data_IF_671951580300
#
_entry.id   IF_671951580300
#
_cell.length_a   1.000
_cell.length_b   1.000
_cell.length_c   1.000
_cell.angle_alpha   90.00
_cell.angle_beta   90.00
_cell.angle_gamma   90.00
#
_symmetry.space_group_name_H-M   'P 1'
#
loop_
_entity.id
_entity.type
_entity.pdbx_description
1 polymer ?
#
# COMPACT_ATOMS: atom_id res chain seq x y z
N UNK A 1 -33.83 9.46 -4.62
CA UNK A 1 -32.36 8.65 -4.89
C UNK A 1 -32.57 6.91 -4.49
N UNK A 2 -32.18 6.20 -6.38
CA UNK A 2 -32.58 5.57 -6.15
C UNK A 2 -31.34 4.40 -5.40
N UNK A 3 -31.79 3.36 -4.90
CA UNK A 3 -30.72 2.40 -4.37
C UNK A 3 -29.21 2.26 -5.48
N UNK A 4 -29.38 1.98 -6.70
CA UNK A 4 -28.06 1.82 -7.02
C UNK A 4 -27.42 3.22 -7.04
N UNK A 5 -27.97 4.44 -7.09
CA UNK A 5 -26.91 5.29 -6.73
C UNK A 5 -26.54 6.46 -5.75
N UNK A 6 -27.30 5.09 -4.42
CA UNK A 6 -26.83 5.14 -3.29
C UNK A 6 -25.23 4.41 -3.36
N UNK A 7 -25.54 3.24 -3.77
CA UNK A 7 -24.48 2.52 -3.71
C UNK A 7 -23.19 3.06 -4.59
N UNK A 8 -23.20 3.74 -5.89
CA UNK A 8 -22.67 4.77 -6.74
C UNK A 8 -21.97 5.50 -5.73
N UNK A 9 -22.59 6.40 -4.99
CA UNK A 9 -22.33 7.51 -4.01
C UNK A 9 -21.06 6.97 -3.28
N UNK A 10 -21.31 5.89 -2.19
CA UNK A 10 -20.85 5.26 -1.43
C UNK A 10 -19.56 5.01 -2.12
N UNK A 11 -19.57 3.73 -3.48
CA UNK A 11 -18.63 3.75 -3.76
C UNK A 11 -17.33 4.43 -3.81
N UNK A 12 -17.66 5.98 -4.41
CA UNK A 12 -17.13 7.14 -5.01
C UNK A 12 -16.43 7.99 -3.80
N UNK A 13 -16.94 7.80 -2.45
CA UNK A 13 -16.87 8.39 -1.23
C UNK A 13 -15.57 7.25 -0.25
N UNK A 14 -15.71 6.06 -0.80
CA UNK A 14 -14.74 5.16 -0.05
C UNK A 14 -13.40 5.27 -1.23
N UNK A 15 -13.78 5.37 -2.71
CA UNK A 15 -12.14 6.58 -3.77
C UNK A 15 -11.96 7.39 -3.09
N UNK A 16 -12.56 8.34 -2.49
CA UNK A 16 -12.04 9.64 -2.40
C UNK A 16 -10.95 9.51 -0.72
N UNK A 17 -11.28 8.50 0.21
CA UNK A 17 -11.41 8.31 1.63
C UNK A 17 -9.62 7.58 0.79
N UNK A 18 -9.01 6.90 0.34
CA UNK A 18 -8.16 5.88 -0.50
C UNK A 18 -8.69 4.82 0.09
N UNK A 19 -10.12 4.37 0.25
CA UNK A 19 -10.45 2.98 0.97
C UNK A 19 -10.90 1.80 -0.21
N UNK A 20 -10.08 1.81 -1.25
CA UNK A 20 -9.92 1.28 -2.47
C UNK A 20 -10.42 -0.06 -2.31
N UNK A 21 -10.50 -1.06 -1.75
CA UNK A 21 -10.91 -2.61 -1.55
C UNK A 21 -12.29 -2.69 -1.32
N UNK A 22 -12.61 -1.68 -0.07
CA UNK A 22 -14.33 -1.12 -0.10
C UNK A 22 -14.84 -0.19 -0.94
N UNK A 23 -14.27 0.30 -1.40
CA UNK A 23 -14.95 0.70 -2.65
C UNK A 23 -14.85 -0.34 -3.66
N UNK A 24 -14.17 -1.08 -4.62
CA UNK A 24 -13.78 -2.54 -5.02
C UNK A 24 -15.03 -3.20 -4.76
N UNK A 25 -15.15 -3.87 -3.46
CA UNK A 25 -16.46 -4.80 -3.09
C UNK A 25 -17.74 -4.19 -3.57
N UNK A 26 -18.14 -2.98 -3.52
CA UNK A 26 -19.79 -2.11 -3.97
C UNK A 26 -19.54 -2.37 -5.63
N UNK A 27 -18.23 -1.79 -5.65
CA UNK A 27 -18.27 -1.92 -8.02
C UNK A 27 -18.76 -3.13 -8.29
N UNK A 28 -18.03 -4.80 -7.59
CA UNK A 28 -18.29 -5.73 -7.66
C UNK A 28 -19.13 -6.08 -7.97
N UNK A 29 -20.23 -5.31 -6.33
CA UNK A 29 -21.59 -6.20 -6.12
C UNK A 29 -22.80 -5.61 -7.22
N UNK A 30 -22.70 -3.80 -7.63
CA UNK A 30 -23.23 -3.38 -8.34
C UNK A 30 -23.06 -3.80 -9.96
N UNK A 31 -21.84 -4.43 -10.17
CA UNK A 31 -21.47 -5.04 -11.74
C UNK A 31 -22.14 -6.51 -11.92
N UNK A 32 -21.87 -7.16 -10.76
CA UNK A 32 -23.04 -8.77 -10.66
C UNK A 32 -24.50 -8.81 -10.98
N UNK A 33 -25.31 -7.62 -10.39
CA UNK A 33 -26.16 -7.82 -10.20
C UNK A 33 -27.41 -7.65 -11.14
N UNK A 34 -28.52 -9.24 -11.52
CA UNK A 34 -28.84 -8.81 -12.39
C UNK A 34 -30.18 -7.57 -12.43
N UNK A 35 -30.56 -7.28 -11.42
CA UNK A 35 -31.61 -6.46 -11.22
C UNK A 35 -31.76 -5.25 -11.56
N UNK A 36 -30.23 -4.75 -11.84
CA UNK A 36 -29.97 -3.75 -12.65
C UNK A 36 -29.77 -3.18 -14.06
N UNK A 37 -29.91 -1.93 -14.21
CA UNK A 37 -29.30 -1.28 -15.53
C UNK A 37 -28.23 -2.33 -15.99
N UNK A 38 -28.39 -2.44 -17.22
CA UNK A 38 -27.25 -3.20 -18.26
C UNK A 38 -25.99 -1.39 -17.76
N UNK A 39 -26.56 -0.42 -18.21
CA UNK A 39 -25.34 0.66 -17.85
C UNK A 39 -25.17 0.83 -16.90
N UNK A 40 -25.80 0.82 -16.07
CA UNK A 40 -25.07 0.55 -14.42
C UNK A 40 -23.66 -0.60 -14.12
N UNK A 41 -24.26 -1.62 -14.21
CA UNK A 41 -23.26 -2.52 -14.42
C UNK A 41 -21.92 -2.51 -15.25
N UNK A 42 -21.91 -2.01 -16.46
CA UNK A 42 -21.25 -1.66 -17.82
C UNK A 42 -20.10 -0.39 -16.87
N UNK A 43 -21.00 0.62 -16.23
CA UNK A 43 -20.30 1.66 -15.90
C UNK A 43 -19.09 1.35 -14.62
N UNK A 44 -20.46 0.10 -13.33
CA UNK A 44 -19.59 -0.57 -12.65
C UNK A 44 -18.39 -1.23 -12.76
N UNK A 45 -18.33 -2.30 -13.94
CA UNK A 45 -16.90 -2.62 -14.47
C UNK A 45 -15.84 -2.32 -14.40
N UNK A 46 -16.26 -1.05 -15.27
CA UNK A 46 -15.49 0.12 -15.74
C UNK A 46 -14.45 0.48 -14.39
N UNK A 47 -15.31 0.75 -13.64
CA UNK A 47 -14.45 1.80 -12.10
C UNK A 47 -14.00 0.18 -11.39
N UNK A 48 -14.42 -0.81 -11.38
CA UNK A 48 -13.85 -2.28 -10.58
C UNK A 48 -12.22 -2.30 -11.48
N UNK A 49 -12.36 -2.32 -12.82
CA UNK A 49 -11.26 -2.62 -14.00
C UNK A 49 -9.87 -1.27 -13.40
N UNK A 50 -10.60 0.21 -13.33
CA UNK A 50 -9.93 1.30 -12.87
C UNK A 50 -9.39 0.93 -11.59
N UNK A 51 -9.97 0.66 -10.84
CA UNK A 51 -9.54 0.25 -9.01
C UNK A 51 -8.97 -0.72 -8.98
N UNK A 52 -8.83 -1.75 -9.66
CA UNK A 52 -7.93 -3.02 -9.88
C UNK A 52 -6.40 -2.61 -10.16
N UNK A 53 -6.68 -1.75 -11.35
CA UNK A 53 -5.39 -1.95 -11.95
C UNK A 53 -4.48 -0.80 -11.15
N UNK A 54 -5.16 0.53 -10.48
CA UNK A 54 -4.30 0.94 -9.73
C UNK A 54 -3.88 0.64 -8.34
N UNK A 55 -4.54 -0.55 -7.74
CA UNK A 55 -3.75 -1.11 -6.85
C UNK A 55 -2.85 -2.14 -7.41
N UNK A 56 -2.66 -2.73 -8.29
CA UNK A 56 -1.55 -3.26 -8.76
C UNK A 56 -0.38 -2.59 -9.48
N UNK A 57 -0.55 -1.37 -9.92
CA UNK A 57 0.60 -0.82 -10.02
C UNK A 57 1.18 -0.18 -8.70
N UNK A 58 0.47 0.43 -7.85
CA UNK A 58 0.69 0.02 -6.35
C UNK A 58 1.86 -0.93 -5.68
N UNK A 59 1.21 -1.90 -6.06
CA UNK A 59 2.01 -3.56 -5.24
C UNK A 59 3.05 -3.69 -6.12
N UNK A 60 3.06 -3.33 -7.42
CA UNK A 60 4.21 -3.61 -8.67
C UNK A 60 5.52 -2.59 -8.29
N UNK A 61 5.09 -0.90 -7.93
CA UNK A 61 6.07 -0.28 -7.51
C UNK A 61 6.92 -0.84 -6.17
N UNK A 62 5.93 -1.32 -5.32
CA UNK A 62 6.09 -1.10 -3.95
C UNK A 62 7.50 -3.00 -4.51
N UNK A 63 7.22 -3.67 -4.81
CA UNK A 63 8.24 -5.05 -5.47
C UNK A 63 9.01 -4.62 -6.27
N UNK A 64 9.21 -3.71 -6.91
CA UNK A 64 10.26 -3.21 -7.71
C UNK A 64 10.99 -2.95 -6.44
N UNK A 65 10.88 -1.52 -6.17
CA UNK A 65 11.36 -1.09 -4.62
C UNK A 65 12.14 -2.13 -3.76
N UNK A 66 11.08 -3.58 -3.75
CA UNK A 66 12.45 -4.68 -2.73
C UNK A 66 13.35 -5.41 -3.59
N UNK A 67 13.80 -5.29 -4.78
CA UNK A 67 13.91 -6.24 -5.92
C UNK A 67 15.69 -5.64 -5.87
N UNK A 68 15.46 -4.15 -5.69
CA UNK A 68 16.49 -3.21 -6.02
C UNK A 68 17.82 -3.49 -4.32
N UNK A 69 17.52 -4.59 -3.54
CA UNK A 69 18.72 -4.28 -2.26
C UNK A 69 18.65 -5.86 -2.53
N UNK A 70 19.24 -6.80 -2.76
CA UNK A 70 19.88 -7.99 -2.93
C UNK A 70 20.76 -8.10 -1.41
N UNK A 71 21.21 -7.19 -1.18
CA UNK A 71 22.51 -7.18 -0.50
C UNK A 71 22.38 -7.29 1.35
N UNK A 72 20.46 -7.16 1.38
CA UNK A 72 20.43 -6.63 2.55
C UNK A 72 20.78 -7.83 3.66
N UNK A 73 20.96 -9.23 2.95
CA UNK A 73 21.44 -10.17 4.18
C UNK A 73 22.65 -10.37 4.17
N UNK A 74 23.65 -9.52 3.55
CA UNK A 74 25.00 -10.01 3.47
C UNK A 74 25.65 -9.58 4.27
N UNK A 75 25.52 -8.02 5.10
CA UNK A 75 26.36 -7.44 5.70
C UNK A 75 25.03 -6.91 7.05
N UNK A 76 24.69 -7.93 7.89
CA UNK A 76 24.19 -7.58 8.59
C UNK A 76 24.73 -7.32 10.10
N UNK A 77 25.89 -7.68 10.70
CA UNK A 77 26.07 -7.40 11.85
C UNK A 77 27.34 -5.60 11.32
N UNK A 78 27.41 -5.75 10.59
CA UNK A 78 28.70 -4.71 10.18
C UNK A 78 27.45 -3.44 10.08
N UNK A 79 26.00 -3.57 9.79
CA UNK A 79 24.87 -2.58 9.89
C UNK A 79 24.36 -2.39 10.92
N UNK A 80 24.34 -3.77 12.23
CA UNK A 80 24.09 -3.42 13.24
C UNK A 80 24.46 -2.48 13.76
N UNK A 81 26.65 -2.45 13.62
CA UNK A 81 27.21 -1.55 14.07
C UNK A 81 27.29 0.00 14.07
N UNK A 82 27.21 0.38 12.16
CA UNK A 82 26.68 1.35 12.10
C UNK A 82 25.33 1.98 12.61
N UNK A 83 24.77 1.17 12.52
CA UNK A 83 23.41 1.82 13.61
C UNK A 83 23.44 2.30 14.75
N UNK A 84 23.68 1.57 15.60
CA UNK A 84 24.39 1.61 16.79
C UNK A 84 25.28 2.73 17.06
N UNK A 85 26.10 2.86 16.23
CA UNK A 85 27.15 3.82 16.19
C UNK A 85 26.42 5.33 15.64
N UNK A 86 25.51 5.62 14.85
CA UNK A 86 24.44 6.36 14.36
C UNK A 86 23.34 7.23 15.29
N UNK A 87 22.71 5.61 16.50
CA UNK A 87 22.01 6.14 17.65
C UNK A 87 22.97 7.07 18.32
N UNK A 88 23.89 6.56 19.00
CA UNK A 88 25.22 7.33 19.85
C UNK A 88 25.60 8.75 19.15
N UNK A 89 25.70 8.76 18.18
CA UNK A 89 25.79 10.64 17.35
C UNK A 89 24.21 11.15 17.36
N UNK A 90 23.23 10.33 17.87
CA UNK A 90 22.30 11.31 18.37
C UNK A 90 20.91 11.54 16.82
N UNK A 91 21.13 10.61 15.66
CA UNK A 91 20.30 10.80 14.83
C UNK A 91 19.10 9.69 15.07
N UNK A 92 18.47 10.58 14.16
CA UNK A 92 16.63 9.76 14.31
C UNK A 92 16.77 8.59 13.71
N UNK A 93 15.55 7.29 13.66
CA UNK A 93 15.37 6.45 13.28
C UNK A 93 14.99 6.75 11.58
N UNK A 94 14.61 7.74 10.92
CA UNK A 94 14.90 8.12 10.00
C UNK A 94 15.53 8.76 9.08
N UNK A 95 16.39 9.20 9.83
CA UNK A 95 17.77 9.42 9.09
C UNK A 95 18.76 8.45 8.84
N UNK A 96 18.51 7.44 10.05
CA UNK A 96 19.92 6.25 9.62
C UNK A 96 18.44 5.17 8.94
N UNK A 97 17.79 5.32 8.55
CA UNK A 97 17.07 4.56 7.42
C UNK A 97 17.85 5.19 5.92
N UNK A 98 17.90 6.57 6.20
CA UNK A 98 17.83 6.87 4.87
C UNK A 98 19.32 6.95 4.61
N UNK A 99 20.49 6.86 5.55
CA UNK A 99 21.64 6.39 5.65
C UNK A 99 22.27 4.83 5.26
N UNK A 100 21.17 4.09 5.65
CA UNK A 100 22.04 2.37 5.89
C UNK A 100 20.78 1.75 4.95
N UNK A 101 19.69 2.57 4.01
CA UNK A 101 18.65 1.64 3.25
C UNK A 101 18.13 0.50 4.20
N UNK A 102 18.30 0.28 5.65
CA UNK A 102 17.63 -0.70 6.12
C UNK A 102 16.26 -0.41 6.67
N UNK A 103 15.41 -1.04 7.00
CA UNK A 103 13.90 -0.86 7.58
C UNK A 103 14.13 -0.95 8.74
N UNK A 104 12.63 0.18 9.18
CA UNK A 104 12.59 1.00 10.49
C UNK A 104 12.56 -0.23 11.34
N UNK A 105 11.53 -1.09 11.32
CA UNK A 105 12.13 -2.27 12.14
C UNK A 105 13.28 -2.88 12.65
N UNK A 106 14.10 -3.43 11.18
CA UNK A 106 15.72 -3.66 11.79
C UNK A 106 16.26 -2.68 12.62
N UNK A 107 15.98 -1.42 12.37
CA UNK A 107 17.09 -0.66 13.17
C UNK A 107 15.89 -0.31 14.58
N UNK A 108 14.85 -0.40 14.62
CA UNK A 108 14.47 -0.47 16.01
C UNK A 108 15.02 -1.67 16.88
N UNK A 109 15.13 -2.90 16.09
CA UNK A 109 15.11 -4.45 16.36
C UNK A 109 17.19 -4.28 17.09
N UNK A 110 17.92 -3.33 16.40
CA UNK A 110 19.30 -3.05 17.01
C UNK A 110 18.98 -2.36 17.93
N UNK A 111 18.33 -1.46 18.26
CA UNK A 111 18.03 -0.68 19.52
C UNK A 111 17.59 -0.99 20.33
N UNK A 112 16.76 -2.07 20.77
CA UNK A 112 16.25 -3.24 21.44
C UNK A 112 16.95 -4.02 22.15
N UNK A 113 18.30 -4.74 21.29
CA UNK A 113 18.84 -5.72 21.93
C UNK A 113 20.38 -5.19 22.16
N UNK A 114 20.68 -3.67 22.28
CA UNK A 114 22.20 -3.29 22.79
C UNK A 114 22.06 -2.97 24.33
#
# INVERSE_FOLDING_TARGET
>A
MNGVDLLKFKASTLESKGLLRRAITIWQDISINPKLSKHDRDQAMRNLNRLTRAIQQKIDIQREKLKSHPDRYKNVESDKEKIMHLYRQGLTTKEIQQITQRSRDFIYNCKKKS
#
